data_IF_353730606431
#
_entry.id   IF_353730606431
#
_cell.length_a   1.000
_cell.length_b   1.000
_cell.length_c   1.000
_cell.angle_alpha   90.00
_cell.angle_beta   90.00
_cell.angle_gamma   90.00
#
_symmetry.space_group_name_H-M   'P 1'
#
loop_
_entity.id
_entity.type
_entity.pdbx_description
1 polymer ?
#
# COMPACT_ATOMS: atom_id res chain seq x y z
N UNK A 1 14.58 40.71 -64.56
CA UNK A 1 14.78 39.42 -64.11
C UNK A 1 14.18 39.87 -62.71
N UNK A 2 12.89 40.06 -62.90
CA UNK A 2 12.51 40.18 -61.16
C UNK A 2 11.45 38.95 -60.22
N UNK A 3 11.88 39.04 -59.04
CA UNK A 3 11.13 37.62 -58.45
C UNK A 3 10.06 37.75 -58.12
N UNK A 4 8.93 36.77 -58.57
CA UNK A 4 7.39 36.49 -58.01
C UNK A 4 7.53 36.42 -56.73
N UNK A 5 6.38 37.08 -55.80
CA UNK A 5 6.41 36.88 -54.61
C UNK A 5 5.17 35.87 -54.41
N UNK A 6 5.13 34.44 -53.97
CA UNK A 6 4.53 33.56 -53.60
C UNK A 6 4.02 34.09 -52.29
N UNK A 7 2.13 33.93 -52.15
CA UNK A 7 1.59 34.23 -51.28
C UNK A 7 0.85 32.69 -50.56
N UNK A 8 1.39 32.23 -49.70
CA UNK A 8 0.85 30.78 -49.18
C UNK A 8 0.28 31.15 -47.87
N UNK A 9 -0.78 31.02 -47.97
CA UNK A 9 -2.29 30.83 -46.84
C UNK A 9 -1.82 30.22 -46.01
N UNK A 10 -1.88 30.88 -44.53
CA UNK A 10 -1.80 30.12 -43.31
C UNK A 10 -2.63 29.58 -42.50
N UNK A 11 -4.62 29.68 -43.26
CA UNK A 11 -5.52 29.54 -42.55
C UNK A 11 -5.51 28.42 -42.52
N UNK A 12 -4.96 27.34 -42.90
CA UNK A 12 -5.58 25.50 -42.82
C UNK A 12 -5.24 24.98 -41.59
N UNK A 13 -4.04 25.20 -41.17
CA UNK A 13 -4.00 24.39 -40.21
C UNK A 13 -4.03 24.84 -38.96
N UNK A 14 -5.43 25.56 -38.40
CA UNK A 14 -5.90 25.69 -37.37
C UNK A 14 -7.25 24.88 -36.96
N UNK A 15 -8.10 24.40 -38.08
CA UNK A 15 -9.34 23.96 -37.82
C UNK A 15 -9.06 22.20 -37.85
N UNK A 16 -8.14 21.77 -37.70
CA UNK A 16 -8.13 20.33 -37.02
C UNK A 16 -7.72 19.81 -35.79
N UNK A 17 -7.52 21.29 -34.76
CA UNK A 17 -7.34 20.84 -33.44
C UNK A 17 -8.30 21.29 -32.42
N UNK A 18 -10.06 20.25 -33.00
CA UNK A 18 -11.11 20.37 -32.14
C UNK A 18 -11.63 19.42 -32.05
N UNK A 19 -11.60 18.05 -32.35
CA UNK A 19 -11.93 17.22 -32.15
C UNK A 19 -11.75 15.53 -31.60
N UNK A 20 -10.71 16.03 -30.75
CA UNK A 20 -10.69 14.52 -29.56
C UNK A 20 -10.30 15.28 -27.91
N UNK A 21 -12.05 15.23 -27.66
CA UNK A 21 -12.77 14.44 -26.51
C UNK A 21 -13.19 13.43 -27.08
N UNK A 22 -12.31 12.34 -26.59
CA UNK A 22 -12.16 11.15 -26.69
C UNK A 22 -13.20 10.61 -25.31
N UNK A 23 -14.00 10.56 -25.46
CA UNK A 23 -14.87 9.96 -24.10
C UNK A 23 -14.06 8.94 -23.71
N UNK A 24 -13.13 8.57 -22.60
CA UNK A 24 -12.30 7.85 -21.93
C UNK A 24 -13.11 7.01 -21.12
N UNK A 25 -14.14 6.51 -21.36
CA UNK A 25 -14.72 5.80 -20.93
C UNK A 25 -13.49 4.75 -20.45
N UNK A 26 -13.45 4.60 -18.76
CA UNK A 26 -12.87 3.46 -18.68
C UNK A 26 -13.76 1.79 -18.97
N UNK A 27 -12.83 1.56 -19.84
CA UNK A 27 -13.12 -0.23 -20.15
C UNK A 27 -13.79 -1.30 -19.35
N UNK A 28 -13.11 -0.88 -18.25
CA UNK A 28 -13.17 -1.74 -17.24
C UNK A 28 -14.89 -1.79 -16.02
N UNK A 29 -15.11 -0.36 -16.28
CA UNK A 29 -16.50 -0.52 -16.06
C UNK A 29 -17.56 -0.66 -16.91
N UNK A 30 -17.31 -1.18 -18.39
CA UNK A 30 -18.18 -1.45 -19.56
C UNK A 30 -18.23 -3.06 -18.94
N UNK A 31 -17.55 -3.42 -18.08
CA UNK A 31 -17.21 -5.25 -18.26
C UNK A 31 -18.30 -5.35 -17.40
N UNK A 32 -19.56 -6.54 -17.52
CA UNK A 32 -20.86 -7.18 -16.51
C UNK A 32 -19.97 -6.80 -14.99
N UNK A 33 -20.65 -6.51 -14.00
CA UNK A 33 -20.51 -6.59 -12.96
C UNK A 33 -19.19 -7.88 -11.98
N UNK A 34 -19.85 -9.11 -12.51
CA UNK A 34 -19.29 -10.25 -12.07
C UNK A 34 -17.86 -10.07 -12.62
N UNK A 35 -17.42 -10.03 -14.02
CA UNK A 35 -15.99 -9.53 -14.04
C UNK A 35 -15.45 -8.61 -13.42
N UNK A 36 -16.25 -7.34 -13.61
CA UNK A 36 -15.71 -6.47 -12.81
C UNK A 36 -14.78 -6.88 -11.08
N UNK A 37 -15.80 -7.83 -10.41
CA UNK A 37 -15.82 -8.10 -9.31
C UNK A 37 -14.35 -8.85 -8.96
N UNK A 38 -14.51 -10.24 -10.01
CA UNK A 38 -13.49 -11.20 -9.93
C UNK A 38 -11.93 -10.34 -10.46
N UNK A 39 -11.66 -9.46 -11.25
CA UNK A 39 -10.72 -8.67 -11.24
C UNK A 39 -10.13 -7.65 -10.42
N UNK A 40 -11.57 -6.82 -9.55
CA UNK A 40 -11.02 -6.06 -8.50
C UNK A 40 -10.44 -7.53 -7.21
N UNK A 41 -11.17 -8.25 -6.94
CA UNK A 41 -10.79 -9.75 -6.16
C UNK A 41 -8.94 -10.20 -6.76
N UNK A 42 -8.72 -10.28 -7.62
CA UNK A 42 -7.32 -10.37 -7.94
C UNK A 42 -6.81 -9.65 -7.95
N UNK A 43 -6.73 -8.04 -7.78
CA UNK A 43 -5.70 -7.46 -7.69
C UNK A 43 -5.53 -6.23 -6.38
N UNK A 44 -6.38 -7.10 -5.61
CA UNK A 44 -6.44 -6.70 -4.14
C UNK A 44 -6.70 -7.30 -3.08
N UNK A 45 -6.94 -8.36 -3.15
CA UNK A 45 -6.66 -9.95 -2.18
C UNK A 45 -4.82 -10.57 -2.39
N UNK A 46 -4.58 -10.44 -1.37
CA UNK A 46 -3.15 -11.52 -1.03
C UNK A 46 -3.40 -12.73 -0.18
N UNK A 47 -2.79 -13.58 -0.64
CA UNK A 47 -2.29 -15.04 0.25
C UNK A 47 -1.69 -15.08 1.27
N UNK A 48 -0.55 -13.65 1.37
CA UNK A 48 0.02 -13.42 2.54
C UNK A 48 -0.59 -12.54 3.31
N UNK A 49 -0.15 -12.76 4.88
CA UNK A 49 -0.60 -11.33 5.37
C UNK A 49 -0.20 -10.30 4.98
N UNK A 50 -0.97 -9.17 4.76
CA UNK A 50 -0.41 -7.67 5.00
C UNK A 50 0.20 -7.21 6.73
N UNK A 51 1.67 -6.64 6.09
CA UNK A 51 2.20 -6.11 7.15
C UNK A 51 1.74 -4.50 7.59
N UNK A 52 1.69 -4.57 8.26
CA UNK A 52 1.63 -2.69 8.72
C UNK A 52 2.43 -2.18 9.57
N UNK A 53 3.38 -2.78 10.04
CA UNK A 53 4.32 -2.14 11.13
C UNK A 53 5.34 -2.97 10.51
N UNK A 54 6.47 -2.30 10.87
CA UNK A 54 8.15 -2.92 10.72
C UNK A 54 8.64 -4.01 11.95
N UNK A 55 8.85 -5.25 11.43
CA UNK A 55 9.02 -6.27 12.51
C UNK A 55 10.05 -5.66 13.42
N UNK A 56 9.97 -5.87 14.95
CA UNK A 56 11.17 -5.73 15.49
C UNK A 56 12.60 -6.52 15.64
N UNK A 57 13.50 -6.06 15.99
CA UNK A 57 14.43 -6.81 16.61
C UNK A 57 14.17 -8.31 16.98
N UNK A 58 13.06 -8.88 17.52
CA UNK A 58 13.11 -10.63 18.22
C UNK A 58 12.39 -11.16 16.88
N UNK A 59 11.61 -10.84 15.61
CA UNK A 59 11.69 -11.13 14.37
C UNK A 59 12.93 -11.83 13.89
N UNK A 60 13.93 -11.21 14.07
CA UNK A 60 15.28 -11.11 13.12
C UNK A 60 16.08 -12.73 13.86
N UNK A 61 16.29 -12.93 15.17
CA UNK A 61 17.06 -13.60 15.94
C UNK A 61 16.85 -15.08 15.82
N UNK A 62 15.36 -15.17 15.08
CA UNK A 62 15.76 -16.78 14.55
C UNK A 62 16.07 -17.05 13.61
N UNK A 63 17.20 -16.54 13.13
CA UNK A 63 18.09 -16.74 12.06
C UNK A 63 19.53 -17.93 12.24
N UNK A 64 19.85 -17.10 13.76
CA UNK A 64 21.38 -17.27 14.61
C UNK A 64 21.93 -16.26 14.22
N UNK A 65 21.48 -15.13 13.80
CA UNK A 65 22.53 -13.87 13.02
C UNK A 65 23.05 -13.46 14.61
N UNK A 66 24.23 -12.94 14.41
CA UNK A 66 24.47 -11.82 15.32
C UNK A 66 23.83 -10.42 15.82
N UNK A 67 24.10 -10.40 16.98
CA UNK A 67 23.24 -8.74 17.10
C UNK A 67 23.78 -7.45 16.57
N UNK A 68 24.97 -7.24 15.80
CA UNK A 68 25.40 -6.35 14.98
C UNK A 68 24.60 -6.56 13.93
N UNK A 69 24.33 -7.72 13.07
CA UNK A 69 23.98 -7.97 11.68
C UNK A 69 22.89 -7.40 11.72
N UNK A 70 22.13 -7.85 12.51
CA UNK A 70 20.84 -7.93 12.86
C UNK A 70 19.91 -6.28 13.30
N UNK A 71 21.13 -5.86 13.72
CA UNK A 71 20.80 -4.23 14.40
C UNK A 71 21.08 -3.56 12.61
N UNK A 72 21.97 -3.98 11.63
CA UNK A 72 22.04 -3.17 10.66
C UNK A 72 20.94 -3.45 9.41
N UNK A 73 20.55 -4.73 9.93
CA UNK A 73 19.31 -4.81 8.76
C UNK A 73 17.89 -4.26 9.34
N UNK A 74 18.21 -3.72 10.63
CA UNK A 74 16.55 -3.22 11.34
C UNK A 74 16.84 -2.15 10.42
N UNK A 75 18.60 -1.42 10.82
CA UNK A 75 18.10 -0.12 10.37
C UNK A 75 18.29 0.22 8.79
N UNK A 76 18.83 -0.84 8.12
CA UNK A 76 18.45 -0.75 6.57
C UNK A 76 17.04 -0.91 6.23
N UNK A 77 16.36 -1.84 6.85
CA UNK A 77 14.75 -2.03 6.70
C UNK A 77 13.85 -0.91 7.29
N UNK A 78 13.96 0.00 8.19
CA UNK A 78 13.69 0.94 8.99
C UNK A 78 14.22 2.20 7.74
N UNK A 79 14.98 2.35 7.18
CA UNK A 79 15.69 3.30 6.27
C UNK A 79 14.33 2.96 4.73
N UNK A 80 14.16 1.70 4.47
CA UNK A 80 13.71 1.66 3.65
C UNK A 80 11.95 2.55 3.37
N UNK A 81 11.39 1.62 4.72
CA UNK A 81 10.20 2.06 5.29
C UNK A 81 10.34 3.86 5.50
N UNK A 82 11.27 4.54 6.31
CA UNK A 82 10.92 5.59 6.63
C UNK A 82 10.91 6.35 5.06
N UNK A 83 11.86 5.90 3.95
CA UNK A 83 12.25 6.67 2.78
C UNK A 83 10.98 6.50 1.68
N UNK A 84 9.73 5.93 2.43
CA UNK A 84 8.34 5.05 1.27
C UNK A 84 8.52 4.51 0.49
N UNK A 85 9.40 3.85 0.44
CA UNK A 85 9.81 2.63 -0.44
C UNK A 85 8.91 1.51 -0.38
N UNK A 86 9.16 1.24 1.59
CA UNK A 86 7.76 -0.04 1.86
C UNK A 86 6.29 1.40 1.92
N UNK A 87 5.48 1.64 1.30
CA UNK A 87 4.51 2.11 1.66
C UNK A 87 3.67 1.44 2.89
N UNK A 88 3.88 1.89 4.06
CA UNK A 88 2.76 1.74 5.19
C UNK A 88 1.23 1.41 4.54
N UNK A 89 0.93 0.14 4.55
CA UNK A 89 0.20 -0.35 3.61
C UNK A 89 -1.13 0.66 2.87
N UNK A 90 -1.06 1.64 2.00
CA UNK A 90 -1.57 2.37 1.66
C UNK A 90 -2.73 1.50 1.22
N UNK A 91 -3.90 2.08 0.85
CA UNK A 91 -4.99 1.68 0.10
C UNK A 91 -4.95 1.05 -1.08
N UNK A 92 -4.90 -0.18 -1.44
CA UNK A 92 -4.45 -0.70 -3.04
C UNK A 92 -4.69 0.69 -3.97
N UNK A 93 -3.91 0.63 -4.80
CA UNK A 93 -3.63 1.59 -5.91
C UNK A 93 -5.03 1.90 -6.97
N UNK A 94 -5.23 0.75 -7.16
CA UNK A 94 -6.94 0.61 -7.06
C UNK A 94 -7.74 1.29 -7.02
N UNK A 95 -7.83 1.76 -5.63
CA UNK A 95 -8.85 2.52 -4.37
C UNK A 95 -8.78 3.74 -4.86
N UNK A 96 -7.67 4.04 -5.29
CA UNK A 96 -7.05 5.66 -6.12
C UNK A 96 -7.98 5.90 -7.28
N UNK A 97 -8.02 5.19 -7.94
CA UNK A 97 -8.39 5.62 -9.45
C UNK A 97 -9.62 6.41 -9.33
N UNK A 98 -10.68 6.05 -8.63
CA UNK A 98 -11.80 6.73 -9.14
C UNK A 98 -13.07 6.53 -7.65
N UNK A 99 -13.99 7.27 -7.40
CA UNK A 99 -14.84 6.73 -6.18
C UNK A 99 -15.51 5.24 -6.56
N UNK A 100 -15.79 5.05 -7.85
CA UNK A 100 -16.61 3.88 -7.67
C UNK A 100 -16.18 2.47 -7.58
N UNK A 101 -14.96 2.80 -8.23
CA UNK A 101 -14.05 1.66 -7.92
C UNK A 101 -13.32 1.87 -6.40
N UNK A 102 -12.86 2.48 -5.73
CA UNK A 102 -12.77 2.97 -4.23
C UNK A 102 -14.20 2.24 -3.76
N UNK A 103 -15.21 2.21 -3.81
CA UNK A 103 -16.18 2.41 -2.76
C UNK A 103 -16.26 0.56 -3.09
N UNK A 104 -16.24 -0.01 -3.91
CA UNK A 104 -16.07 -1.68 -4.71
C UNK A 104 -14.85 -2.34 -4.01
N UNK A 105 -13.96 -1.78 -4.34
CA UNK A 105 -12.62 -2.73 -3.99
C UNK A 105 -12.19 -2.54 -2.20
N UNK A 106 -12.55 -1.33 -1.81
CA UNK A 106 -12.29 -1.00 -0.47
C UNK A 106 -13.18 -2.28 0.54
N UNK A 107 -13.91 -2.62 0.58
CA UNK A 107 -14.67 -3.89 1.14
C UNK A 107 -13.93 -4.86 0.95
N UNK A 108 -13.63 -4.98 -0.20
CA UNK A 108 -12.79 -6.67 -0.96
C UNK A 108 -11.30 -6.51 0.20
N UNK A 109 -11.05 -5.72 -0.41
CA UNK A 109 -9.88 -5.70 1.11
C UNK A 109 -9.72 -5.53 1.80
N UNK A 110 -10.37 -4.94 2.67
CA UNK A 110 -10.39 -4.64 4.33
C UNK A 110 -11.03 -6.23 4.59
N UNK A 111 -12.29 -7.37 4.26
CA UNK A 111 -12.92 -8.37 4.56
C UNK A 111 -12.36 -9.28 4.22
N UNK A 112 -11.50 -9.08 2.99
CA UNK A 112 -10.83 -10.36 2.14
C UNK A 112 -9.24 -11.00 3.12
N UNK A 113 -8.50 -9.93 3.33
CA UNK A 113 -7.23 -9.82 3.44
C UNK A 113 -7.08 -9.83 4.81
N UNK A 114 -6.03 -10.86 5.59
CA UNK A 114 -5.03 -10.71 6.63
C UNK A 114 -4.42 -9.72 6.83
N UNK A 115 -4.68 -8.89 8.80
CA UNK A 115 -3.74 -7.82 8.08
C UNK A 115 -2.63 -8.19 9.62
N UNK A 116 -1.16 -7.92 9.82
CA UNK A 116 -0.48 -8.35 10.54
C UNK A 116 0.26 -6.74 11.49
N UNK A 117 0.25 -7.02 12.43
CA UNK A 117 1.36 -6.02 13.18
C UNK A 117 2.52 -6.62 14.06
N UNK A 118 3.32 -5.83 14.51
CA UNK A 118 4.14 -6.56 15.54
C UNK A 118 4.25 -5.33 16.61
N UNK A 119 3.62 -5.57 18.05
CA UNK A 119 4.11 -4.55 19.26
C UNK A 119 5.55 -5.09 19.74
N UNK A 120 5.73 -3.67 19.95
CA UNK A 120 7.24 -3.99 20.96
C UNK A 120 7.14 -2.64 22.01
N UNK A 121 7.13 -3.06 23.49
CA UNK A 121 6.89 -2.40 24.25
C UNK A 121 7.80 -1.16 24.05
N UNK A 122 9.19 -1.97 23.93
CA UNK A 122 10.41 -0.82 24.48
C UNK A 122 10.45 0.22 23.20
N UNK A 123 9.57 0.26 21.69
CA UNK A 123 9.98 0.98 20.91
C UNK A 123 8.73 2.03 20.98
N UNK A 124 7.81 2.09 22.11
CA UNK A 124 6.61 2.02 21.85
C UNK A 124 5.67 2.20 20.63
N UNK A 125 5.34 0.76 20.08
CA UNK A 125 5.31 1.15 18.19
C UNK A 125 3.88 1.68 18.61
N UNK A 126 3.57 2.74 17.60
CA UNK A 126 2.36 3.21 17.28
C UNK A 126 1.97 3.44 15.99
N UNK A 127 2.48 2.63 15.16
CA UNK A 127 2.09 2.57 13.45
C UNK A 127 0.82 1.70 13.42
N UNK A 128 0.92 0.90 14.71
CA UNK A 128 -0.64 -0.05 14.19
C UNK A 128 -1.68 0.96 14.36
N UNK A 129 -1.56 1.61 15.26
CA UNK A 129 -3.22 2.86 15.72
C UNK A 129 -2.87 3.95 14.79
N UNK A 130 -1.28 4.45 14.55
CA UNK A 130 -1.44 5.17 12.99
C UNK A 130 -2.22 4.74 12.17
N UNK A 131 -1.83 3.94 11.73
CA UNK A 131 -2.80 2.99 10.30
C UNK A 131 -4.11 3.06 10.40
N UNK A 132 -4.33 2.66 11.79
CA UNK A 132 -5.89 2.65 11.89
C UNK A 132 -6.82 3.86 11.92
N UNK A 133 -5.92 5.27 12.18
CA UNK A 133 -6.37 5.98 12.14
C UNK A 133 -6.49 6.76 11.01
N UNK A 134 -5.01 6.36 10.11
CA UNK A 134 -5.27 6.82 8.81
C UNK A 134 -6.27 6.09 7.87
N UNK A 135 -6.61 4.66 8.07
CA UNK A 135 -7.81 4.43 7.39
C UNK A 135 -9.26 4.52 7.46
N UNK A 136 -9.31 5.15 8.38
CA UNK A 136 -10.21 5.88 9.07
C UNK A 136 -11.40 5.01 9.55
N UNK A 137 -12.53 4.99 10.20
CA UNK A 137 -13.79 4.80 11.08
C UNK A 137 -14.41 4.02 10.25
N UNK A 138 -14.60 4.36 8.46
CA UNK A 138 -15.90 3.43 7.88
C UNK A 138 -14.83 2.32 7.98
N UNK A 139 -13.49 2.12 7.30
CA UNK A 139 -12.43 1.20 6.98
C UNK A 139 -12.45 0.11 8.07
N UNK A 140 -11.98 0.93 9.04
CA UNK A 140 -11.67 -0.52 10.38
C UNK A 140 -13.31 -0.97 10.54
N UNK A 141 -14.71 -0.65 10.57
CA UNK A 141 -15.69 -1.40 10.45
C UNK A 141 -15.21 -2.53 9.68
N UNK A 142 -14.26 -2.73 8.63
CA UNK A 142 -14.80 -3.45 7.39
C UNK A 142 -13.42 -4.64 7.57
N UNK A 143 -12.67 -4.57 8.82
CA UNK A 143 -11.46 -5.39 9.34
C UNK A 143 -12.02 -6.69 9.91
N UNK A 144 -11.58 -8.16 8.96
CA UNK A 144 -11.77 -9.27 9.29
C UNK A 144 -10.98 -9.77 10.41
N UNK A 145 -9.81 -9.86 10.13
CA UNK A 145 -8.74 -10.45 9.86
C UNK A 145 -7.38 -9.29 10.79
N UNK A 146 -6.93 -8.95 12.15
CA UNK A 146 -5.81 -8.14 12.34
C UNK A 146 -5.63 -9.48 13.49
N UNK A 147 -3.83 -9.50 13.19
CA UNK A 147 -3.13 -10.16 14.21
C UNK A 147 -1.80 -9.27 14.73
N UNK A 148 -2.23 -8.82 16.15
CA UNK A 148 -1.30 -8.04 16.08
C UNK A 148 -0.43 -9.43 17.67
N UNK A 149 0.89 -9.23 17.60
CA UNK A 149 1.88 -9.92 18.32
C UNK A 149 3.08 -9.04 19.17
N UNK A 150 3.46 -9.65 20.33
CA UNK A 150 4.61 -8.96 20.35
C UNK A 150 6.05 -9.92 20.00
N UNK A 151 7.01 -9.69 19.22
CA UNK A 151 8.13 -10.40 19.55
C UNK A 151 9.27 -10.54 20.58
N UNK A 152 8.87 -9.88 21.54
CA UNK A 152 9.78 -9.46 22.73
C UNK A 152 9.47 -10.26 23.85
N UNK A 153 8.01 -10.59 23.92
CA UNK A 153 7.70 -11.41 25.16
C UNK A 153 8.61 -12.34 25.72
N UNK A 154 9.32 -13.27 25.15
CA UNK A 154 9.74 -14.46 25.19
C UNK A 154 11.19 -13.94 25.88
N UNK A 155 11.89 -12.48 26.44
CA UNK A 155 12.94 -12.34 26.85
C UNK A 155 12.55 -12.24 28.14
N UNK A 156 11.01 -11.78 29.03
CA UNK A 156 11.33 -11.50 30.61
C UNK A 156 11.11 -12.38 31.25
N UNK A 157 10.98 -13.53 30.71
CA UNK A 157 11.18 -15.04 31.55
C UNK A 157 12.67 -15.14 31.76
N UNK A 158 13.51 -15.32 30.79
CA UNK A 158 14.57 -15.50 30.85
C UNK A 158 15.61 -14.26 31.78
N UNK A 159 15.54 -13.09 31.72
CA UNK A 159 16.05 -12.21 32.68
C UNK A 159 15.75 -12.56 33.80
N UNK A 160 14.67 -12.62 34.35
CA UNK A 160 14.09 -13.15 35.97
C UNK A 160 14.58 -14.53 36.35
N UNK A 161 15.25 -15.33 35.72
CA UNK A 161 15.43 -16.59 36.51
C UNK A 161 17.17 -16.33 36.06
N UNK A 162 17.71 -15.21 35.64
CA UNK A 162 19.44 -15.08 36.15
C UNK A 162 19.96 -14.16 37.17
N UNK A 163 18.95 -14.07 38.40
CA UNK A 163 18.91 -13.11 39.71
C UNK A 163 18.33 -13.50 40.76
N UNK A 164 18.41 -15.33 40.96
CA UNK A 164 18.41 -15.53 42.18
C UNK A 164 19.80 -16.62 42.63
#
# INVERSE_FOLDING_TARGET
>A
MAPAVQHTSDEDAVAHSMNHQANTNCRLLELPPELQLIIFELLVVHTEPIRISFPCWGEYEKVGRSYRQDRALEAAAKRRWDGGDDQLSLQPALSRVCKYIRATTLPIYYQLNTFESTYCETKKETRFFDWLAAIGPRNRLLLREVYIWDPCWYYDERETQGNL
#
